data_IF_045146390191
#
_entry.id   IF_045146390191
#
_cell.length_a   1.000
_cell.length_b   1.000
_cell.length_c   1.000
_cell.angle_alpha   90.00
_cell.angle_beta   90.00
_cell.angle_gamma   90.00
#
_symmetry.space_group_name_H-M   'P 1'
#
loop_
_entity.id
_entity.type
_entity.pdbx_description
1 polymer ?
#
# COMPACT_ATOMS: atom_id res chain seq x y z
N UNK A 1 -15.39 17.28 -4.30
CA UNK A 1 -15.97 17.84 -3.38
C UNK A 1 -14.95 18.33 -2.80
N UNK A 2 -14.93 19.41 -1.79
CA UNK A 2 -13.75 19.70 -1.30
C UNK A 2 -13.54 19.01 0.43
N UNK A 3 -12.08 18.48 0.19
CA UNK A 3 -12.01 17.32 0.72
C UNK A 3 -12.32 15.52 0.53
N UNK A 4 -12.59 14.98 -0.66
CA UNK A 4 -12.14 13.80 -0.94
C UNK A 4 -10.90 13.65 -1.55
N UNK A 5 -10.80 12.43 -0.92
CA UNK A 5 -8.97 11.76 -0.87
C UNK A 5 -9.42 10.71 -1.89
N UNK A 6 -9.32 10.40 -2.92
CA UNK A 6 -9.18 9.12 -3.66
C UNK A 6 -8.30 8.34 -3.64
N UNK A 7 -7.99 6.95 -3.65
CA UNK A 7 -6.94 6.51 -4.02
C UNK A 7 -7.44 5.22 -4.53
N UNK A 8 -6.43 5.41 -5.86
CA UNK A 8 -6.45 4.12 -6.61
C UNK A 8 -5.13 3.12 -6.39
N UNK A 9 -6.05 1.58 -6.29
CA UNK A 9 -4.76 0.38 -5.89
C UNK A 9 -4.83 -0.32 -7.41
N UNK A 10 -3.56 -0.52 -7.99
CA UNK A 10 -3.59 -1.18 -9.15
C UNK A 10 -2.88 -2.53 -8.45
N UNK A 11 -3.23 -3.93 -8.83
CA UNK A 11 -2.32 -4.69 -8.98
C UNK A 11 -2.50 -5.58 -10.51
N UNK A 12 -1.01 -5.68 -10.73
CA UNK A 12 -1.03 -7.06 -11.88
C UNK A 12 -0.21 -7.91 -11.66
N UNK A 13 -0.80 -9.22 -12.20
CA UNK A 13 -0.12 -10.59 -12.48
C UNK A 13 1.09 -10.11 -12.77
N UNK A 14 2.11 -11.06 -12.10
CA UNK A 14 3.67 -11.12 -12.34
C UNK A 14 4.23 -12.24 -12.56
N UNK A 15 5.90 -13.00 -12.68
CA UNK A 15 6.05 -14.39 -13.17
C UNK A 15 6.20 -14.59 -11.34
N UNK A 16 6.68 -13.65 -10.56
CA UNK A 16 6.84 -13.57 -9.49
C UNK A 16 5.75 -13.89 -8.16
N UNK A 17 4.90 -12.82 -8.71
CA UNK A 17 3.43 -12.42 -7.33
C UNK A 17 2.55 -11.76 -8.35
N UNK A 18 2.72 -10.51 -7.19
CA UNK A 18 1.88 -9.39 -7.73
C UNK A 18 2.16 -8.03 -8.02
N UNK A 19 2.44 -7.31 -8.72
CA UNK A 19 2.80 -5.86 -8.41
C UNK A 19 1.68 -4.98 -8.29
N UNK A 20 2.20 -4.01 -7.07
CA UNK A 20 0.96 -3.65 -6.08
C UNK A 20 1.56 -1.71 -6.66
N UNK A 21 0.29 -0.64 -6.81
CA UNK A 21 0.25 0.45 -7.50
C UNK A 21 -0.38 1.30 -6.28
N UNK A 22 0.00 2.54 -5.91
CA UNK A 22 -0.60 3.05 -4.80
C UNK A 22 -0.64 5.02 -5.29
N UNK A 23 -1.59 4.75 -5.87
CA UNK A 23 -2.17 6.71 -6.42
C UNK A 23 -3.03 7.61 -5.06
N UNK A 24 -2.57 8.25 -4.35
CA UNK A 24 -3.22 8.67 -3.09
C UNK A 24 -3.44 10.26 -3.51
N UNK A 25 -4.73 10.45 -4.04
CA UNK A 25 -4.93 11.86 -4.68
C UNK A 25 -5.41 12.96 -3.64
N UNK A 26 -5.33 14.23 -3.68
CA UNK A 26 -6.40 15.56 -2.85
C UNK A 26 -5.78 15.38 -1.46
N UNK A 27 -4.41 15.00 -1.42
CA UNK A 27 -3.65 15.12 -0.03
C UNK A 27 -4.03 16.96 0.64
N UNK A 28 -4.79 17.09 1.66
CA UNK A 28 -5.16 18.64 1.95
C UNK A 28 -4.20 19.09 1.98
N UNK A 29 -3.93 20.58 1.88
CA UNK A 29 -2.46 21.02 2.10
C UNK A 29 -2.40 21.33 4.06
N UNK A 30 -2.83 20.89 4.61
CA UNK A 30 -2.84 20.99 5.88
C UNK A 30 -2.08 19.52 6.46
N UNK A 31 -2.34 18.42 5.26
CA UNK A 31 -1.36 17.47 5.67
C UNK A 31 -0.05 17.35 4.89
N UNK A 32 0.99 17.05 5.98
CA UNK A 32 2.54 16.53 5.04
C UNK A 32 2.19 15.71 4.38
N UNK A 33 2.53 15.62 2.75
CA UNK A 33 2.46 14.05 2.52
C UNK A 33 3.53 13.21 2.44
N UNK A 34 5.18 13.51 3.15
CA UNK A 34 5.85 12.81 3.75
C UNK A 34 4.95 11.77 5.29
N UNK A 35 3.65 11.96 5.48
CA UNK A 35 3.13 11.36 6.84
C UNK A 35 1.97 10.49 5.94
N UNK A 36 1.93 11.02 4.79
CA UNK A 36 0.85 10.03 4.18
C UNK A 36 1.82 8.60 3.80
N UNK A 37 2.87 9.28 2.87
CA UNK A 37 3.85 8.07 2.57
C UNK A 37 4.67 6.93 3.64
N UNK A 38 4.90 8.00 5.14
CA UNK A 38 4.86 6.67 6.02
C UNK A 38 4.07 6.17 6.33
N UNK A 39 3.03 6.87 6.24
CA UNK A 39 1.70 5.84 6.78
C UNK A 39 1.45 4.29 5.62
N UNK A 40 1.81 4.65 4.24
CA UNK A 40 1.73 3.59 3.39
C UNK A 40 2.37 2.68 3.22
N UNK A 41 4.38 3.40 3.91
CA UNK A 41 5.12 2.39 4.25
C UNK A 41 5.06 0.92 5.08
N UNK A 42 4.31 1.89 6.44
CA UNK A 42 4.02 0.67 7.45
C UNK A 42 2.96 0.07 7.01
N UNK A 43 2.03 0.70 6.53
CA UNK A 43 0.84 -0.24 6.30
C UNK A 43 1.21 -1.69 4.81
N UNK A 44 2.22 -0.82 3.89
CA UNK A 44 2.46 -2.04 2.88
C UNK A 44 3.59 -3.20 3.52
N UNK A 45 4.37 -2.68 4.61
CA UNK A 45 4.97 -3.74 5.39
C UNK A 45 4.18 -4.64 6.17
N UNK A 46 3.55 -4.39 6.66
CA UNK A 46 2.36 -5.23 7.31
C UNK A 46 1.71 -6.54 6.25
N UNK A 47 1.36 -5.87 4.95
CA UNK A 47 0.74 -6.38 3.97
C UNK A 47 1.64 -7.33 3.46
N UNK A 48 2.87 -7.01 3.00
CA UNK A 48 4.20 -8.33 3.02
C UNK A 48 3.87 -9.16 4.15
N UNK A 49 4.18 -9.13 5.13
CA UNK A 49 3.91 -9.94 5.90
C UNK A 49 3.01 -10.98 6.11
N UNK A 50 1.67 -10.13 5.60
CA UNK A 50 0.39 -11.08 5.94
C UNK A 50 0.45 -11.89 4.78
N UNK A 51 0.71 -11.31 3.22
CA UNK A 51 0.50 -12.44 2.19
C UNK A 51 1.80 -12.96 1.61
N UNK A 52 2.97 -12.86 2.31
CA UNK A 52 3.96 -13.93 1.85
C UNK A 52 4.47 -14.03 3.20
N UNK A 53 4.32 -15.28 4.00
CA UNK A 53 4.36 -15.62 5.05
C UNK A 53 5.97 -16.46 5.01
N UNK A 54 6.45 -16.86 5.08
CA UNK A 54 7.85 -18.10 5.20
C UNK A 54 6.44 -19.35 6.20
N UNK A 55 5.88 -20.04 5.77
CA UNK A 55 5.13 -21.01 6.49
C UNK A 55 6.21 -22.40 6.47
N UNK A 56 6.57 -22.65 7.71
CA UNK A 56 7.67 -23.88 7.67
C UNK A 56 6.87 -24.85 7.47
N UNK A 57 7.50 -25.76 6.61
CA UNK A 57 7.39 -27.16 6.39
C UNK A 57 6.89 -28.02 7.60
N UNK A 58 5.45 -28.58 7.81
CA UNK A 58 4.48 -28.92 8.84
C UNK A 58 5.50 -30.40 9.05
N UNK A 59 6.53 -30.79 9.67
CA UNK A 59 6.52 -31.64 9.95
C UNK A 59 5.48 -32.83 10.84
#
# INVERSE_FOLDING_TARGET
MPGEMPIAVTLQKVLCGTELEVIQQGIPAAIPTEFCYLGWQESLQMLAQLVEPEIPDGG
#
